data_IF_677895486416
#
_entry.id   IF_677895486416
#
_cell.length_a   1.000
_cell.length_b   1.000
_cell.length_c   1.000
_cell.angle_alpha   90.00
_cell.angle_beta   90.00
_cell.angle_gamma   90.00
#
_symmetry.space_group_name_H-M   'P 1'
#
loop_
_entity.id
_entity.type
_entity.pdbx_description
1 polymer ?
#
# COMPACT_ATOMS: atom_id res chain seq x y z
N UNK A 1 1.36 -1.60 -7.24
CA UNK A 1 0.76 -3.63 -7.27
C UNK A 1 -0.31 -3.41 -5.89
N UNK A 2 -1.32 -3.85 -5.67
CA UNK A 2 -0.92 -4.67 -4.40
C UNK A 2 -1.51 -5.77 -4.19
N UNK A 3 -1.04 -6.31 -2.94
CA UNK A 3 -1.41 -8.32 -2.56
C UNK A 3 -2.05 -8.25 -1.23
N UNK A 4 -2.95 -9.25 -1.05
CA UNK A 4 -2.99 -9.31 0.28
C UNK A 4 -2.82 -10.66 0.39
N UNK A 5 -1.99 -10.99 1.63
CA UNK A 5 -1.48 -12.45 1.90
C UNK A 5 -2.30 -12.53 2.97
N UNK A 6 -3.07 -14.17 2.97
CA UNK A 6 -3.96 -14.59 4.07
C UNK A 6 -2.78 -15.31 4.66
N UNK A 7 -2.45 -14.97 6.30
CA UNK A 7 -1.34 -16.18 6.69
C UNK A 7 -2.25 -16.43 7.90
N UNK A 8 -3.34 -17.79 7.25
CA UNK A 8 -4.15 -18.55 8.11
C UNK A 8 -2.88 -19.19 9.64
N UNK A 9 -2.00 -19.17 9.88
CA UNK A 9 -1.19 -19.56 10.69
C UNK A 9 -0.58 -18.44 11.71
N UNK A 10 -0.87 -17.37 11.20
CA UNK A 10 -0.16 -16.50 12.23
C UNK A 10 -1.80 -15.67 12.59
N UNK A 11 -1.84 -15.60 14.01
CA UNK A 11 -3.34 -14.83 14.54
C UNK A 11 -2.88 -13.41 14.92
N UNK A 12 -1.40 -13.19 15.13
CA UNK A 12 -1.53 -11.90 14.93
C UNK A 12 -1.67 -11.49 13.65
N UNK A 13 -1.31 -11.76 12.64
CA UNK A 13 -0.99 -11.16 10.99
C UNK A 13 -1.98 -12.12 10.29
N UNK A 14 -3.03 -11.82 10.63
CA UNK A 14 -4.27 -12.90 9.70
C UNK A 14 -4.03 -12.71 8.88
N UNK A 15 -3.96 -11.10 8.09
CA UNK A 15 -3.95 -10.82 6.60
C UNK A 15 -3.15 -9.63 6.53
N UNK A 16 -1.83 -9.53 5.74
CA UNK A 16 -0.80 -9.22 5.21
C UNK A 16 -0.64 -8.52 3.99
N UNK A 17 -1.04 -7.16 4.04
CA UNK A 17 -1.07 -6.15 2.94
C UNK A 17 0.44 -5.92 2.39
N UNK A 18 0.69 -5.97 1.07
CA UNK A 18 1.57 -5.93 0.24
C UNK A 18 1.49 -4.49 -0.66
N UNK A 19 1.71 -3.62 -0.65
CA UNK A 19 2.34 -2.34 -1.98
C UNK A 19 3.65 -2.26 -1.99
N UNK A 20 3.48 -3.01 -3.65
CA UNK A 20 4.78 -2.04 -4.25
C UNK A 20 4.44 -1.20 -4.85
N UNK A 21 5.29 -0.27 -4.96
CA UNK A 21 5.19 1.45 -6.00
C UNK A 21 6.68 0.74 -7.27
N UNK A 22 6.26 1.17 -8.32
CA UNK A 22 7.01 1.23 -9.22
C UNK A 22 8.12 1.81 -9.36
N UNK A 23 8.54 2.53 -8.53
CA UNK A 23 9.37 3.83 -8.10
C UNK A 23 9.94 3.91 -6.82
N UNK A 24 8.92 3.16 -5.95
CA UNK A 24 8.91 3.57 -4.05
C UNK A 24 9.23 2.40 -3.50
N UNK A 25 9.65 2.30 -2.57
CA UNK A 25 10.21 0.96 -1.65
C UNK A 25 8.57 0.28 -1.20
N UNK A 26 8.76 -1.31 -1.19
CA UNK A 26 7.52 -1.73 -0.96
C UNK A 26 7.46 -1.35 0.54
N UNK A 27 6.08 -1.53 1.08
CA UNK A 27 5.60 -1.51 2.45
C UNK A 27 4.90 -2.75 2.66
N UNK A 28 4.62 -3.11 3.86
CA UNK A 28 3.51 -3.94 4.26
C UNK A 28 3.06 -3.84 5.78
N UNK A 29 1.97 -4.24 5.53
CA UNK A 29 1.10 -3.79 6.80
C UNK A 29 0.11 -5.01 7.29
N UNK A 30 0.14 -5.15 8.61
CA UNK A 30 -0.74 -6.54 9.42
C UNK A 30 -2.09 -6.25 9.59
N UNK A 31 -2.54 -7.26 9.44
CA UNK A 31 -4.37 -7.00 9.70
C UNK A 31 -5.07 -8.08 10.36
N UNK A 32 -6.33 -7.94 11.18
CA UNK A 32 -6.96 -9.15 11.77
C UNK A 32 -8.07 -9.36 10.97
N UNK A 33 -8.36 -8.38 9.78
CA UNK A 33 -9.15 -8.40 9.04
C UNK A 33 -8.98 -7.72 7.55
N UNK A 34 -9.78 -8.56 6.42
CA UNK A 34 -8.99 -8.93 5.21
C UNK A 34 -9.72 -7.35 4.64
N UNK A 35 -10.77 -7.16 4.94
CA UNK A 35 -11.37 -5.66 4.50
C UNK A 35 -10.62 -4.20 4.77
N UNK A 36 -9.45 -4.44 5.76
CA UNK A 36 -9.21 -3.33 6.30
C UNK A 36 -8.04 -3.63 5.71
N UNK A 37 -7.05 -4.56 5.69
CA UNK A 37 -6.01 -4.85 4.72
C UNK A 37 -6.15 -4.07 3.20
N UNK A 38 -7.03 -4.70 2.75
CA UNK A 38 -7.52 -3.85 1.30
C UNK A 38 -7.66 -2.60 1.82
N UNK A 39 -8.39 -2.17 2.37
CA UNK A 39 -8.75 -0.81 2.53
C UNK A 39 -7.39 -0.03 3.01
N UNK A 40 -6.65 -0.23 3.93
CA UNK A 40 -5.40 0.12 3.50
C UNK A 40 -4.47 0.46 2.99
N UNK A 41 -4.29 -0.82 1.72
CA UNK A 41 -3.38 -0.73 0.15
C UNK A 41 -4.29 -0.05 -0.27
N UNK A 42 -5.18 0.27 -0.85
CA UNK A 42 -6.11 1.15 -1.63
C UNK A 42 -5.65 2.13 -1.27
N UNK A 43 -5.78 2.72 0.26
CA UNK A 43 -5.90 4.45 0.63
C UNK A 43 -4.13 4.46 0.57
N UNK A 44 -3.20 3.62 0.72
CA UNK A 44 -1.46 3.76 0.37
C UNK A 44 -1.68 3.95 -0.33
N UNK A 45 -1.63 3.44 -1.50
CA UNK A 45 -1.69 3.50 -3.13
C UNK A 45 -2.26 4.96 -3.85
N UNK A 46 -3.26 4.72 -3.48
CA UNK A 46 -4.04 6.37 -3.60
C UNK A 46 -2.66 7.72 -3.82
N UNK A 47 -2.63 7.94 -1.82
CA UNK A 47 -1.79 8.72 -1.16
C UNK A 47 -0.78 9.09 -1.87
N UNK A 48 0.17 7.64 -2.24
CA UNK A 48 1.27 7.88 -3.00
C UNK A 48 1.19 8.50 -4.47
N UNK A 49 -0.15 7.64 -5.05
CA UNK A 49 -0.21 8.43 -6.46
C UNK A 49 -0.47 9.44 -6.49
N UNK A 50 -0.85 10.49 -5.55
CA UNK A 50 -1.52 11.94 -5.51
C UNK A 50 -0.38 12.65 -4.84
N UNK A 51 0.62 11.82 -4.15
CA UNK A 51 1.97 12.81 -3.90
C UNK A 51 2.26 12.52 -5.28
N UNK A 52 3.36 11.84 -5.52
CA UNK A 52 3.80 11.92 -7.18
C UNK A 52 3.23 12.45 -8.01
N UNK A 53 1.75 12.93 -7.80
CA UNK A 53 1.21 13.67 -9.14
C UNK A 53 1.40 14.93 -8.74
N UNK A 54 1.44 15.84 -7.80
CA UNK A 54 1.49 16.53 -6.90
C UNK A 54 2.80 17.47 -6.88
N UNK A 55 3.99 16.57 -7.04
CA UNK A 55 5.46 16.70 -6.78
C UNK A 55 5.63 16.30 -8.54
N UNK A 56 5.21 16.12 -9.72
CA UNK A 56 5.55 16.43 -10.78
C UNK A 56 4.78 17.54 -11.42
N UNK A 57 3.82 17.61 -10.76
CA UNK A 57 3.25 19.25 -10.86
C UNK A 57 4.42 20.33 -10.41
N UNK A 58 4.27 20.09 -9.61
CA UNK A 58 5.27 21.21 -8.48
C UNK A 58 6.55 21.33 -8.73
N UNK A 59 7.16 20.38 -9.25
CA UNK A 59 8.51 20.45 -10.29
C UNK A 59 8.52 20.80 -11.78
N UNK A 60 8.83 22.46 -12.16
CA UNK A 60 8.60 22.63 -13.62
C UNK A 60 10.27 21.55 -13.69
N UNK A 61 9.87 20.95 -14.87
CA UNK A 61 11.10 20.75 -15.73
C UNK A 61 12.12 22.03 -16.22
N UNK A 62 13.18 22.03 -15.78
CA UNK A 62 14.40 23.04 -16.14
C UNK A 62 15.02 22.56 -16.71
#
# INVERSE_FOLDING_TARGET
>A
MKYIRDQIANEDCRYEAHVWFNNHSHQCGCFGNKKAAEHWADWLQKKIVTQDLIMGIFRPRH
#
